data_IF_403720968906
#
_entry.id   IF_403720968906
#
_cell.length_a   1.000
_cell.length_b   1.000
_cell.length_c   1.000
_cell.angle_alpha   90.00
_cell.angle_beta   90.00
_cell.angle_gamma   90.00
#
_symmetry.space_group_name_H-M   'P 1'
#
loop_
_entity.id
_entity.type
_entity.pdbx_description
1 polymer ?
#
# COMPACT_ATOMS: atom_id res chain seq x y z
N UNK A 1 8.04 -31.29 -54.95
CA UNK A 1 8.66 -31.50 -53.54
C UNK A 1 8.24 -30.28 -52.77
N UNK A 2 8.07 -30.97 -51.46
CA UNK A 2 8.24 -30.18 -50.23
C UNK A 2 6.54 -29.62 -50.18
N UNK A 3 5.96 -30.35 -49.17
CA UNK A 3 4.88 -30.37 -48.54
C UNK A 3 5.22 -29.96 -47.08
N UNK A 4 4.26 -29.80 -45.88
CA UNK A 4 4.87 -29.23 -44.72
C UNK A 4 4.54 -27.49 -44.22
N UNK A 5 4.07 -26.98 -43.60
CA UNK A 5 2.99 -27.30 -42.66
C UNK A 5 2.42 -26.20 -42.13
N UNK A 6 1.27 -26.31 -41.71
CA UNK A 6 0.02 -25.19 -40.65
C UNK A 6 0.87 -25.40 -39.17
N UNK A 7 1.06 -24.15 -38.70
CA UNK A 7 1.83 -24.30 -36.96
C UNK A 7 1.14 -22.82 -36.67
N UNK A 8 -0.49 -22.95 -36.46
CA UNK A 8 -1.07 -21.81 -35.41
C UNK A 8 -0.22 -21.91 -33.83
N UNK A 9 0.37 -20.65 -33.74
CA UNK A 9 0.38 -20.64 -31.79
C UNK A 9 -0.34 -19.14 -31.54
N UNK A 10 -1.33 -19.15 -31.55
CA UNK A 10 -1.88 -17.93 -30.94
C UNK A 10 -1.78 -18.16 -29.32
N UNK A 11 -0.54 -17.06 -28.96
CA UNK A 11 -0.59 -17.46 -27.95
C UNK A 11 -1.35 -16.65 -26.89
N UNK A 12 -2.03 -17.35 -26.53
CA UNK A 12 -3.33 -16.46 -25.39
C UNK A 12 -2.47 -16.04 -24.36
N UNK A 13 -1.88 -14.77 -24.43
CA UNK A 13 -1.06 -14.56 -22.82
C UNK A 13 -2.26 -14.26 -22.02
N UNK A 14 -3.57 -15.39 -21.37
CA UNK A 14 -3.80 -15.05 -20.01
C UNK A 14 -2.92 -14.61 -18.80
N UNK A 15 -3.82 -13.23 -19.49
CA UNK A 15 -3.53 -11.84 -18.06
C UNK A 15 -3.61 -12.79 -17.08
N UNK A 16 -3.56 -13.03 -16.20
CA UNK A 16 -3.87 -13.34 -14.66
C UNK A 16 -4.15 -11.88 -14.12
N UNK A 17 -4.99 -11.59 -13.69
CA UNK A 17 -5.48 -10.30 -13.49
C UNK A 17 -5.22 -10.90 -11.51
N UNK A 18 -4.36 -10.45 -11.07
CA UNK A 18 -3.76 -10.13 -9.44
C UNK A 18 -5.10 -9.77 -8.97
N UNK A 19 -6.29 -10.26 -8.35
CA UNK A 19 -7.02 -10.18 -7.65
C UNK A 19 -6.21 -9.80 -5.78
N UNK A 20 -6.55 -8.46 -6.27
CA UNK A 20 -6.05 -8.23 -4.58
C UNK A 20 -7.37 -8.52 -3.89
N UNK A 21 -7.13 -9.11 -2.98
CA UNK A 21 -8.31 -9.41 -1.51
C UNK A 21 -8.10 -8.08 -0.59
N UNK A 22 -9.33 -7.09 -0.48
CA UNK A 22 -9.14 -6.08 0.38
C UNK A 22 -10.10 -6.59 1.61
N UNK A 23 -9.43 -5.95 2.32
CA UNK A 23 -9.98 -6.71 3.89
C UNK A 23 -10.70 -5.61 4.42
N UNK A 24 -11.98 -5.76 4.73
CA UNK A 24 -12.62 -5.14 5.35
C UNK A 24 -12.78 -5.02 6.88
N UNK A 25 -12.92 -4.48 7.43
CA UNK A 25 -12.53 -4.15 9.15
C UNK A 25 -13.91 -3.68 9.25
N UNK A 26 -14.94 -4.41 10.46
CA UNK A 26 -15.85 -4.48 10.66
C UNK A 26 -15.99 -3.11 12.14
N UNK A 27 -14.97 -3.20 12.73
CA UNK A 27 -14.55 -1.81 13.67
C UNK A 27 -13.92 -1.04 13.15
N UNK A 28 -14.14 0.34 13.73
CA UNK A 28 -14.03 1.39 13.23
C UNK A 28 -12.60 1.22 14.00
N UNK A 29 -11.38 1.71 13.07
CA UNK A 29 -9.97 2.92 13.60
C UNK A 29 -9.75 3.51 14.98
N UNK A 30 -9.28 3.53 15.36
CA UNK A 30 -9.09 4.31 16.78
C UNK A 30 -8.58 5.54 15.76
N UNK A 31 -8.89 6.72 16.75
CA UNK A 31 -7.88 8.12 16.12
C UNK A 31 -6.35 7.98 15.96
N UNK A 32 -5.60 8.65 15.17
CA UNK A 32 -4.37 8.30 14.85
C UNK A 32 -3.80 9.06 16.43
N UNK A 33 -2.46 8.25 16.26
CA UNK A 33 -1.74 8.51 17.39
C UNK A 33 -0.55 10.07 17.46
N UNK A 34 -0.95 10.89 17.89
CA UNK A 34 0.34 11.76 17.70
C UNK A 34 1.79 11.49 17.98
N UNK A 35 2.43 11.38 17.50
CA UNK A 35 3.83 11.14 17.91
C UNK A 35 5.13 12.07 18.04
N UNK A 36 5.45 12.31 19.27
CA UNK A 36 6.56 13.19 18.93
C UNK A 36 7.78 12.36 18.27
N UNK A 37 8.21 13.32 16.88
CA UNK A 37 8.94 12.98 16.46
C UNK A 37 10.46 13.23 16.80
N UNK A 38 11.07 11.88 16.18
CA UNK A 38 12.75 12.17 16.69
C UNK A 38 13.21 13.33 15.61
N UNK A 39 14.75 13.92 15.67
CA UNK A 39 15.14 14.52 14.89
C UNK A 39 15.37 13.76 13.95
N UNK A 40 15.39 14.80 12.77
CA UNK A 40 15.54 14.16 11.29
C UNK A 40 16.92 13.61 10.85
N UNK A 41 17.30 12.60 10.44
CA UNK A 41 18.75 11.82 10.25
C UNK A 41 19.45 12.81 9.54
N UNK A 42 18.82 13.79 8.43
CA UNK A 42 19.27 14.91 7.56
C UNK A 42 18.35 15.40 6.90
N UNK A 43 18.61 16.65 5.85
CA UNK A 43 17.37 17.37 5.61
C UNK A 43 16.45 16.71 3.82
N UNK A 44 17.27 15.33 3.83
CA UNK A 44 16.82 14.48 2.77
C UNK A 44 15.56 13.56 3.39
N UNK A 45 15.27 13.48 4.74
CA UNK A 45 14.53 12.54 5.25
C UNK A 45 13.02 13.13 5.25
N UNK A 46 11.93 12.21 4.75
CA UNK A 46 10.84 13.00 5.11
C UNK A 46 10.40 11.60 6.40
N UNK A 47 9.24 12.78 7.02
CA UNK A 47 8.80 11.76 8.58
C UNK A 47 7.90 11.32 7.84
N UNK A 48 7.22 10.13 8.04
CA UNK A 48 6.10 8.93 7.39
C UNK A 48 5.58 8.64 8.49
N UNK A 49 4.25 9.44 9.22
CA UNK A 49 3.61 9.19 10.50
C UNK A 49 2.60 7.96 10.71
N UNK A 50 3.21 7.29 11.73
CA UNK A 50 2.36 5.95 12.04
C UNK A 50 1.01 5.63 12.00
N UNK A 51 0.31 4.52 12.26
CA UNK A 51 -0.81 4.32 11.77
C UNK A 51 -1.58 3.26 12.22
N UNK A 52 -2.64 2.89 12.69
CA UNK A 52 -3.04 1.34 13.21
C UNK A 52 -2.74 0.94 11.72
N UNK A 53 -2.65 -0.46 12.00
CA UNK A 53 -2.72 -1.53 11.21
C UNK A 53 -3.68 -2.69 11.67
N UNK A 54 -4.40 -3.52 10.75
CA UNK A 54 -4.94 -4.35 11.37
C UNK A 54 -4.37 -5.64 11.57
N UNK A 55 -4.14 -6.64 12.51
CA UNK A 55 -3.44 -7.57 12.53
C UNK A 55 -4.47 -9.02 12.39
N UNK A 56 -5.74 -8.83 11.73
CA UNK A 56 -6.28 -10.03 12.35
C UNK A 56 -7.40 -10.14 12.99
N UNK A 57 -7.41 -9.45 14.59
CA UNK A 57 -8.15 -9.60 15.81
C UNK A 57 -8.18 -8.34 16.11
N UNK A 58 -7.08 -7.24 16.37
CA UNK A 58 -7.17 -6.25 16.12
C UNK A 58 -6.62 -4.97 15.87
N UNK A 59 -6.43 -3.48 16.04
CA UNK A 59 -5.62 -2.36 15.45
C UNK A 59 -4.31 -2.03 16.80
N UNK A 60 -3.48 -2.38 16.03
CA UNK A 60 -1.69 -2.09 16.37
C UNK A 60 -1.07 -1.10 15.94
N UNK A 61 -1.00 -0.38 16.84
CA UNK A 61 0.22 0.89 16.33
C UNK A 61 1.41 0.26 15.76
N UNK A 62 1.53 1.19 14.72
CA UNK A 62 2.63 0.60 14.28
C UNK A 62 3.84 2.60 14.02
N UNK A 63 4.46 2.58 14.62
CA UNK A 63 4.92 3.87 14.86
C UNK A 63 5.69 4.06 13.25
N UNK A 64 5.58 6.07 13.21
CA UNK A 64 6.22 6.80 12.08
C UNK A 64 7.81 6.25 12.29
N UNK A 65 8.24 6.55 11.01
CA UNK A 65 9.66 6.49 10.59
C UNK A 65 10.20 8.11 9.43
N UNK A 66 11.57 7.96 9.81
CA UNK A 66 12.18 9.15 8.59
C UNK A 66 12.20 8.34 7.66
N UNK A 67 12.21 8.25 6.50
CA UNK A 67 12.44 7.84 5.39
C UNK A 67 12.86 8.78 3.93
N UNK A 68 14.08 8.06 3.23
CA UNK A 68 14.38 9.22 2.01
C UNK A 68 13.75 8.56 0.75
N UNK A 69 12.95 9.48 0.25
CA UNK A 69 12.26 9.75 -0.71
C UNK A 69 12.36 8.52 -2.02
N UNK A 70 12.15 7.68 -2.84
CA UNK A 70 12.49 6.95 -3.87
C UNK A 70 13.11 7.98 -4.93
N UNK A 71 12.81 9.23 -5.06
CA UNK A 71 13.14 10.11 -6.05
C UNK A 71 13.33 11.47 -5.40
N UNK A 72 13.93 12.32 -6.22
CA UNK A 72 13.87 13.78 -5.86
C UNK A 72 12.66 14.72 -6.02
N UNK A 73 12.34 15.31 -4.77
CA UNK A 73 10.80 16.00 -4.74
C UNK A 73 9.77 15.00 -4.44
N UNK A 74 9.80 13.47 -3.74
CA UNK A 74 8.72 12.84 -4.01
C UNK A 74 8.21 13.47 -2.78
N UNK A 75 6.75 13.77 -2.53
CA UNK A 75 6.02 13.72 -1.39
C UNK A 75 5.04 12.49 -0.82
N UNK A 76 5.35 12.57 0.45
CA UNK A 76 4.57 11.48 0.44
C UNK A 76 3.09 11.72 1.24
N UNK A 77 2.21 10.66 0.68
CA UNK A 77 0.41 10.50 1.11
C UNK A 77 0.45 9.83 2.17
N UNK A 78 0.14 10.19 2.97
CA UNK A 78 -0.80 9.04 4.60
C UNK A 78 -1.39 8.17 3.69
N UNK A 79 -1.56 6.84 4.35
CA UNK A 79 -2.31 6.13 4.22
C UNK A 79 -2.86 6.13 5.19
N UNK A 80 -4.68 5.71 5.10
CA UNK A 80 -5.53 6.21 5.89
C UNK A 80 -6.56 4.84 5.75
N UNK A 81 -7.55 4.91 6.67
CA UNK A 81 -8.35 3.97 7.39
C UNK A 81 -10.00 4.93 5.94
N UNK A 82 -10.41 4.32 4.97
CA UNK A 82 -11.70 5.22 4.67
C UNK A 82 -12.66 4.55 4.77
N UNK A 83 -13.61 4.88 4.95
CA UNK A 83 -15.52 3.98 5.47
C UNK A 83 -15.46 3.52 3.83
N UNK A 84 -16.36 2.31 4.54
CA UNK A 84 -17.23 2.23 2.93
C UNK A 84 -18.06 1.02 3.84
N UNK A 85 -18.95 0.90 2.26
CA UNK A 85 -20.22 -0.04 2.90
C UNK A 85 -19.68 -1.54 3.92
N UNK A 86 -20.59 -1.80 5.02
CA UNK A 86 -19.67 -2.80 5.60
C UNK A 86 -18.31 -2.79 6.19
N UNK A 87 -18.19 -1.50 6.55
CA UNK A 87 -16.55 -1.61 7.16
C UNK A 87 -15.90 -0.20 7.00
N UNK A 88 -14.22 -0.53 7.08
CA UNK A 88 -13.46 0.03 6.77
C UNK A 88 -12.01 -0.79 6.23
N UNK A 89 -11.64 0.01 5.27
CA UNK A 89 -10.54 -0.47 4.39
C UNK A 89 -9.38 0.19 4.47
N UNK A 90 -8.19 -0.23 4.73
CA UNK A 90 -6.95 0.26 4.54
C UNK A 90 -6.70 0.71 3.06
N UNK A 91 -6.30 2.27 3.41
CA UNK A 91 -6.33 2.92 1.73
C UNK A 91 -4.28 3.32 1.74
N UNK A 92 -3.17 2.12 1.29
CA UNK A 92 -2.19 2.73 1.70
C UNK A 92 -1.87 3.92 1.14
N UNK A 93 -0.66 4.55 2.15
CA UNK A 93 0.16 5.48 1.62
C UNK A 93 0.99 5.22 0.50
N UNK A 94 1.30 6.39 -0.03
CA UNK A 94 2.32 5.89 -1.45
C UNK A 94 3.06 7.91 -1.91
N UNK A 95 4.57 7.55 -2.51
CA UNK A 95 4.48 8.66 -2.75
C UNK A 95 4.05 9.12 -4.31
N UNK A 96 4.25 10.51 -4.09
CA UNK A 96 3.79 11.47 -5.42
C UNK A 96 4.71 12.32 -5.57
#
# INVERSE_FOLDING_TARGET
MKKWMLALVATAILGTSAAFAQIVVRVAPPPPVVEARPIAPSPRHVWIDGYHRWDGHRYVWVGGRWVIPPRRGGVWIPGHWDRRPGGYIWIQGHWR
#
